data_IF_922997236266
#
_entry.id   IF_922997236266
#
_cell.length_a   1.000
_cell.length_b   1.000
_cell.length_c   1.000
_cell.angle_alpha   90.00
_cell.angle_beta   90.00
_cell.angle_gamma   90.00
#
_symmetry.space_group_name_H-M   'P 1'
#
loop_
_entity.id
_entity.type
_entity.pdbx_description
1 polymer ?
#
# COMPACT_ATOMS: atom_id res chain seq x y z
N UNK A 1 3.09 -53.18 20.87
CA UNK A 1 3.74 -51.50 20.46
C UNK A 1 3.14 -50.87 19.29
N UNK A 2 2.10 -51.39 18.69
CA UNK A 2 1.14 -50.51 17.16
C UNK A 2 -0.01 -50.06 17.18
N UNK A 3 -0.24 -49.46 18.53
CA UNK A 3 -1.32 -48.85 18.53
C UNK A 3 -0.92 -47.19 18.43
N UNK A 4 0.31 -47.02 19.27
CA UNK A 4 0.82 -45.64 19.46
C UNK A 4 1.14 -44.79 18.16
N UNK A 5 1.77 -46.09 17.82
CA UNK A 5 1.84 -45.66 16.03
C UNK A 5 1.21 -45.57 14.85
N UNK A 6 -0.02 -45.94 14.87
CA UNK A 6 -0.98 -45.71 14.17
C UNK A 6 -1.89 -44.46 14.89
N UNK A 7 -1.82 -44.03 15.87
CA UNK A 7 -2.89 -43.17 16.02
C UNK A 7 -1.70 -41.93 15.79
N UNK A 8 -0.53 -41.70 15.69
CA UNK A 8 0.25 -40.82 15.64
C UNK A 8 0.32 -40.70 14.01
N UNK A 9 0.30 -41.10 13.01
CA UNK A 9 0.18 -41.23 11.35
C UNK A 9 -1.50 -40.97 11.41
N UNK A 10 -2.32 -41.22 12.11
CA UNK A 10 -3.99 -40.95 11.95
C UNK A 10 -3.82 -39.12 11.77
N UNK A 11 -3.21 -38.67 13.33
CA UNK A 11 -3.41 -37.58 13.83
C UNK A 11 -2.50 -36.55 12.42
N UNK A 12 -1.14 -37.24 12.03
CA UNK A 12 -0.62 -36.56 11.15
C UNK A 12 -1.12 -36.14 9.83
N UNK A 13 -2.09 -37.41 9.37
CA UNK A 13 -2.53 -36.93 8.39
C UNK A 13 -3.95 -36.31 8.24
N UNK A 14 -4.55 -36.26 9.14
CA UNK A 14 -5.62 -35.20 9.85
C UNK A 14 -5.15 -33.74 9.68
N UNK A 15 -4.17 -33.30 10.47
CA UNK A 15 -3.39 -31.93 10.54
C UNK A 15 -2.78 -31.92 8.82
N UNK A 16 -2.44 -32.65 7.78
CA UNK A 16 -2.02 -32.17 6.97
C UNK A 16 -3.66 -31.93 6.09
N UNK A 17 -4.20 -33.02 5.90
CA UNK A 17 -5.27 -32.28 5.33
C UNK A 17 -6.87 -30.97 5.45
N UNK A 18 -6.35 -31.09 6.92
CA UNK A 18 -7.07 -29.57 7.56
C UNK A 18 -6.21 -28.52 6.58
N UNK A 19 -4.86 -28.52 6.67
CA UNK A 19 -4.18 -27.21 6.33
C UNK A 19 -4.35 -27.18 5.09
N UNK A 20 -4.53 -28.53 4.15
CA UNK A 20 -4.53 -28.47 2.31
C UNK A 20 -6.07 -27.83 2.55
N UNK A 21 -6.96 -28.05 2.85
CA UNK A 21 -8.45 -27.65 3.01
C UNK A 21 -8.52 -25.95 3.35
N UNK A 22 -7.61 -25.11 4.14
CA UNK A 22 -7.30 -24.16 4.63
C UNK A 22 -7.06 -23.33 3.18
N UNK A 23 -5.90 -23.73 2.48
CA UNK A 23 -5.25 -23.37 1.45
C UNK A 23 -5.94 -23.35 0.61
N UNK A 24 -6.78 -24.25 -0.10
CA UNK A 24 -7.71 -24.15 -0.85
C UNK A 24 -8.89 -23.27 -0.69
N UNK A 25 -9.52 -23.14 0.39
CA UNK A 25 -10.39 -22.17 0.64
C UNK A 25 -9.49 -20.75 0.16
N UNK A 26 -8.61 -20.72 0.90
CA UNK A 26 -7.98 -19.25 0.39
C UNK A 26 -7.78 -19.15 -0.84
N UNK A 27 -7.21 -19.67 -1.34
CA UNK A 27 -6.96 -19.92 -3.25
C UNK A 27 -8.70 -19.42 -4.01
N UNK A 28 -9.43 -20.31 -3.61
CA UNK A 28 -11.18 -19.92 -3.86
C UNK A 28 -11.62 -18.38 -3.68
N UNK A 29 -10.93 -17.67 -2.23
CA UNK A 29 -11.24 -16.56 -2.06
C UNK A 29 -10.69 -15.32 -2.74
N UNK A 30 -9.44 -16.06 -2.90
CA UNK A 30 -8.53 -15.35 -4.15
C UNK A 30 -8.79 -14.96 -5.61
N UNK A 31 -9.52 -16.25 -6.05
CA UNK A 31 -9.90 -16.22 -7.45
C UNK A 31 -11.15 -15.23 -7.54
N UNK A 32 -12.30 -14.96 -6.48
CA UNK A 32 -13.29 -14.40 -6.63
C UNK A 32 -12.85 -12.77 -6.06
N UNK A 33 -11.69 -12.54 -5.55
CA UNK A 33 -11.52 -11.12 -5.35
C UNK A 33 -10.41 -10.57 -6.75
N UNK A 34 -9.82 -11.77 -7.49
CA UNK A 34 -9.69 -11.33 -9.21
C UNK A 34 -10.42 -11.06 -10.00
N UNK A 35 -11.67 -11.86 -9.63
CA UNK A 35 -12.81 -11.93 -10.71
C UNK A 35 -13.49 -10.56 -10.52
N UNK A 36 -13.31 -10.50 -9.51
CA UNK A 36 -13.93 -9.01 -9.06
C UNK A 36 -13.10 -7.57 -9.27
N UNK A 37 -11.67 -7.92 -9.50
CA UNK A 37 -10.75 -6.68 -9.51
C UNK A 37 -11.00 -6.63 -11.41
N UNK A 38 -10.97 -8.20 -11.96
CA UNK A 38 -11.51 -7.70 -13.42
C UNK A 38 -12.47 -6.86 -14.13
N UNK A 39 -13.76 -7.48 -13.14
CA UNK A 39 -14.95 -6.55 -13.45
C UNK A 39 -14.31 -5.60 -12.91
N UNK A 40 -13.53 -4.98 -11.75
CA UNK A 40 -13.82 -3.21 -11.41
C UNK A 40 -13.12 -2.90 -12.68
N UNK A 41 -12.04 -2.90 -13.19
CA UNK A 41 -11.26 -2.53 -14.26
C UNK A 41 -12.33 -2.59 -15.70
N UNK A 42 -12.84 -3.58 -16.10
CA UNK A 42 -13.47 -3.67 -17.15
C UNK A 42 -14.66 -2.87 -17.04
N UNK A 43 -15.52 -2.15 -15.83
CA UNK A 43 -16.51 -1.62 -16.01
C UNK A 43 -16.12 -0.15 -16.97
N UNK A 44 -16.70 0.24 -17.75
CA UNK A 44 -16.54 2.00 -18.15
C UNK A 44 -17.25 2.49 -17.22
N UNK A 45 -17.08 3.17 -16.14
CA UNK A 45 -17.97 3.76 -15.42
C UNK A 45 -17.31 5.10 -15.86
N UNK A 46 -18.15 6.08 -16.35
CA UNK A 46 -17.86 7.80 -16.33
C UNK A 46 -17.92 8.42 -15.63
N UNK A 47 -16.78 7.92 -15.12
CA UNK A 47 -16.39 8.92 -13.92
C UNK A 47 -16.02 10.40 -13.97
N UNK A 48 -16.93 11.21 -14.14
CA UNK A 48 -16.79 12.64 -14.53
C UNK A 48 -16.77 13.67 -13.15
N UNK A 49 -16.99 13.31 -12.27
CA UNK A 49 -17.12 14.30 -11.21
C UNK A 49 -16.06 13.46 -10.17
N UNK A 50 -15.28 14.11 -9.29
CA UNK A 50 -13.97 14.03 -8.34
C UNK A 50 -14.20 13.23 -7.37
N UNK A 51 -15.92 13.23 -6.94
CA UNK A 51 -15.92 12.38 -5.86
C UNK A 51 -16.19 10.11 -6.82
N UNK A 52 -16.58 10.50 -7.45
CA UNK A 52 -16.60 9.65 -8.61
C UNK A 52 -14.88 8.55 -8.94
N UNK A 53 -14.35 9.69 -9.14
CA UNK A 53 -12.80 9.47 -9.34
C UNK A 53 -12.06 8.26 -8.59
N UNK A 54 -12.52 9.59 -7.07
CA UNK A 54 -11.89 9.07 -5.53
C UNK A 54 -12.20 7.85 -5.33
N UNK A 55 -14.05 8.08 -4.96
CA UNK A 55 -14.90 6.46 -4.56
C UNK A 55 -14.15 5.20 -5.41
N UNK A 56 -13.88 5.34 -6.88
CA UNK A 56 -13.33 4.48 -7.27
C UNK A 56 -12.00 3.43 -7.44
N UNK A 57 -11.10 5.26 -7.07
CA UNK A 57 -9.60 4.69 -6.57
C UNK A 57 -9.37 3.77 -5.63
N UNK A 58 -10.52 4.03 -4.16
CA UNK A 58 -10.72 3.76 -2.80
C UNK A 58 -11.41 2.39 -3.39
N UNK A 59 -12.16 1.96 -3.92
CA UNK A 59 -12.68 0.32 -3.76
C UNK A 59 -11.71 -0.70 -4.49
N UNK A 60 -11.22 0.12 -6.09
CA UNK A 60 -9.95 -0.91 -6.36
C UNK A 60 -8.72 -0.79 -5.23
N UNK A 61 -8.39 0.36 -4.86
CA UNK A 61 -7.07 0.01 -3.42
C UNK A 61 -7.42 -0.61 -2.45
N UNK A 62 -9.34 -0.74 -1.76
CA UNK A 62 -9.09 -1.63 -0.28
C UNK A 62 -8.70 -3.25 -0.77
N UNK A 63 -9.64 -3.45 -2.66
CA UNK A 63 -10.03 -4.82 -3.02
C UNK A 63 -8.33 -5.76 -3.51
N UNK A 64 -7.51 -4.64 -4.41
CA UNK A 64 -5.91 -5.04 -3.64
C UNK A 64 -5.36 -5.18 -2.35
N UNK A 65 -5.88 -4.73 -1.32
CA UNK A 65 -5.08 -4.74 -0.34
C UNK A 65 -5.95 -6.27 0.47
N UNK A 66 -7.23 -6.26 0.70
CA UNK A 66 -7.93 -7.50 0.60
C UNK A 66 -7.15 -8.50 0.01
N UNK A 67 -6.87 -8.81 -1.27
CA UNK A 67 -6.12 -9.57 -2.11
C UNK A 67 -4.30 -9.44 -1.20
N UNK A 68 -3.81 -9.11 -1.15
CA UNK A 68 -2.88 -9.31 -0.98
C UNK A 68 -2.69 -9.82 0.85
N UNK A 69 -3.37 -9.29 1.42
CA UNK A 69 -3.73 -10.22 2.61
C UNK A 69 -3.85 -11.30 2.37
N UNK A 70 -4.51 -12.11 1.35
CA UNK A 70 -5.12 -13.26 1.14
C UNK A 70 -3.80 -14.07 0.49
N UNK A 71 -2.89 -13.27 -0.20
CA UNK A 71 -1.93 -13.86 -0.25
C UNK A 71 -0.54 -13.97 0.78
N UNK A 72 -0.96 -13.25 1.53
CA UNK A 72 0.05 -13.33 2.88
C UNK A 72 -0.27 -14.36 4.06
N UNK A 73 -1.42 -14.66 3.76
CA UNK A 73 -1.90 -15.50 4.49
C UNK A 73 -1.85 -17.34 3.92
N UNK A 74 -1.94 -17.29 2.56
CA UNK A 74 -1.70 -18.20 1.77
C UNK A 74 -0.54 -18.70 1.94
N UNK A 75 1.17 -17.70 2.03
CA UNK A 75 2.05 -17.72 2.36
C UNK A 75 2.86 -18.67 3.03
N UNK A 76 1.69 -18.69 4.42
CA UNK A 76 2.08 -18.90 5.94
C UNK A 76 1.80 -19.88 5.84
N UNK A 77 0.61 -20.59 5.50
CA UNK A 77 -0.24 -21.70 5.49
C UNK A 77 0.66 -22.36 4.53
N UNK A 78 1.17 -22.16 3.28
CA UNK A 78 2.17 -22.84 2.91
C UNK A 78 3.43 -23.11 3.00
N UNK A 79 4.22 -22.27 3.88
CA UNK A 79 5.37 -22.49 4.31
C UNK A 79 5.49 -23.50 5.88
N UNK A 80 4.23 -23.47 6.28
CA UNK A 80 4.06 -24.48 7.35
C UNK A 80 3.59 -25.95 6.84
N UNK A 81 3.81 -26.34 5.60
CA UNK A 81 3.18 -27.83 4.95
C UNK A 81 4.14 -28.31 4.37
N UNK A 82 4.41 -29.45 4.89
CA UNK A 82 5.79 -30.23 4.61
C UNK A 82 5.40 -30.71 2.86
N UNK A 83 4.60 -30.73 2.67
CA UNK A 83 3.80 -31.44 1.30
C UNK A 83 3.24 -30.62 0.58
N UNK A 84 3.69 -29.35 -0.47
CA UNK A 84 2.95 -28.82 -1.06
C UNK A 84 2.67 -28.98 -2.85
N UNK A 85 1.36 -29.56 -3.40
CA UNK A 85 1.43 -30.47 -4.56
C UNK A 85 1.70 -29.38 -5.67
N UNK A 86 2.31 -29.26 -6.68
CA UNK A 86 2.46 -28.35 -8.01
C UNK A 86 1.69 -27.99 -8.01
N UNK A 87 0.47 -28.05 -8.25
CA UNK A 87 -0.98 -27.45 -8.87
C UNK A 87 -1.27 -26.23 -7.98
N UNK A 88 -1.08 -26.34 -6.19
CA UNK A 88 -1.22 -25.30 -5.57
C UNK A 88 -0.29 -24.18 -5.83
N UNK A 89 1.57 -24.55 -6.14
CA UNK A 89 2.27 -23.57 -6.16
C UNK A 89 2.22 -22.91 -7.33
N UNK A 90 1.62 -23.53 -8.45
CA UNK A 90 1.27 -22.74 -9.57
C UNK A 90 -0.05 -21.79 -9.31
N UNK A 91 -1.02 -22.20 -8.79
CA UNK A 91 -2.09 -21.21 -9.02
C UNK A 91 -1.94 -19.56 -7.70
N UNK A 92 -0.97 -20.46 -6.51
CA UNK A 92 -0.10 -19.39 -5.54
C UNK A 92 0.68 -18.09 -6.76
N UNK A 93 1.72 -19.07 -7.38
CA UNK A 93 2.10 -17.87 -8.43
C UNK A 93 1.52 -16.89 -9.35
N UNK A 94 0.76 -18.03 -9.68
CA UNK A 94 -0.76 -17.09 -10.83
C UNK A 94 -1.20 -15.82 -9.97
N UNK A 95 -1.35 -16.11 -8.51
CA UNK A 95 -2.20 -14.71 -8.12
C UNK A 95 -1.10 -13.79 -7.46
N UNK A 96 -0.17 -14.38 -6.95
CA UNK A 96 1.21 -13.20 -6.95
C UNK A 96 1.27 -12.67 -7.93
N UNK A 97 1.07 -12.96 -9.14
CA UNK A 97 1.76 -12.38 -10.80
C UNK A 97 0.40 -11.35 -10.76
N UNK A 98 -0.87 -11.81 -10.18
CA UNK A 98 -1.79 -10.59 -10.76
C UNK A 98 -2.26 -9.56 -9.82
N UNK A 99 -1.84 -9.71 -8.86
CA UNK A 99 -1.84 -8.87 -7.30
C UNK A 99 -0.83 -7.70 -8.30
N UNK A 100 0.47 -8.08 -8.44
CA UNK A 100 0.95 -7.07 -9.06
C UNK A 100 1.06 -6.17 -10.19
N UNK A 101 0.23 -6.65 -11.26
CA UNK A 101 -0.39 -5.87 -12.70
C UNK A 101 -1.79 -5.28 -12.04
N UNK A 102 -2.20 -5.63 -11.21
CA UNK A 102 -3.49 -4.39 -10.82
C UNK A 102 -2.94 -3.54 -9.78
N UNK A 103 -1.89 -3.56 -8.89
CA UNK A 103 -1.55 -2.44 -8.42
C UNK A 103 -0.80 -1.74 -9.65
N UNK A 104 -0.10 -1.99 -10.46
CA UNK A 104 0.52 -1.16 -11.38
C UNK A 104 -0.49 -0.40 -12.48
N UNK A 105 -1.54 -1.27 -12.95
CA UNK A 105 -2.62 -1.06 -13.42
C UNK A 105 -3.47 0.40 -12.93
N UNK A 106 -4.07 0.30 -11.30
CA UNK A 106 -4.43 1.15 -10.69
C UNK A 106 -3.45 2.48 -10.90
N UNK A 107 -2.29 2.17 -10.80
CA UNK A 107 -1.25 3.13 -11.20
C UNK A 107 -0.74 3.90 -12.50
N UNK A 108 -0.84 3.62 -13.28
CA UNK A 108 -1.67 3.73 -14.34
C UNK A 108 -2.38 4.55 -14.81
N UNK A 109 -3.87 4.08 -14.26
CA UNK A 109 -5.08 4.68 -14.39
C UNK A 109 -5.30 6.03 -13.82
N UNK A 110 -4.63 5.85 -12.33
CA UNK A 110 -4.45 7.46 -11.52
C UNK A 110 -3.54 8.28 -12.23
N UNK A 111 -2.55 8.04 -12.82
CA UNK A 111 -1.55 9.06 -12.93
C UNK A 111 -1.99 9.28 -14.81
N UNK A 112 -3.17 8.83 -15.54
CA UNK A 112 -3.55 9.43 -16.41
C UNK A 112 -4.80 10.32 -16.57
N UNK A 113 -5.65 10.22 -15.29
CA UNK A 113 -6.85 10.70 -14.61
C UNK A 113 -6.08 12.19 -13.43
N UNK A 114 -4.97 11.91 -12.74
CA UNK A 114 -4.76 12.93 -11.97
C UNK A 114 -4.72 14.17 -11.97
N UNK A 115 -4.31 14.69 -13.26
CA UNK A 115 -4.98 16.21 -14.05
C UNK A 115 -6.39 16.20 -14.07
N UNK A 116 -7.31 15.32 -14.66
CA UNK A 116 -8.65 16.22 -14.22
C UNK A 116 -8.91 15.88 -13.31
N UNK A 117 -8.69 14.99 -12.09
CA UNK A 117 -9.01 14.84 -10.69
C UNK A 117 -8.91 16.14 -10.18
N UNK A 118 -7.84 16.48 -9.91
CA UNK A 118 -7.14 18.08 -9.71
C UNK A 118 -8.58 19.55 -9.93
N UNK A 119 -8.54 19.11 -11.64
CA UNK A 119 -9.00 20.39 -12.60
C UNK A 119 -10.44 20.49 -11.89
N UNK A 120 -11.40 19.13 -11.70
CA UNK A 120 -12.72 19.20 -11.04
C UNK A 120 -12.42 19.40 -9.84
N UNK A 121 -11.67 19.07 -8.56
CA UNK A 121 -11.43 20.00 -7.40
C UNK A 121 -11.32 21.13 -7.50
N UNK A 122 -10.84 21.64 -8.05
CA UNK A 122 -10.65 23.39 -8.36
C UNK A 122 -12.05 23.96 -8.76
N UNK A 123 -12.60 23.24 -9.79
CA UNK A 123 -13.71 23.64 -10.69
C UNK A 123 -14.80 24.29 -9.57
N UNK A 124 -15.22 22.82 -8.90
CA UNK A 124 -15.77 22.65 -7.57
C UNK A 124 -15.70 23.75 -6.47
N UNK A 125 -14.30 23.76 -6.16
CA UNK A 125 -13.88 24.88 -4.86
C UNK A 125 -14.40 26.37 -5.51
N UNK A 126 -13.83 26.51 -6.25
CA UNK A 126 -14.20 27.85 -7.53
C UNK A 126 -15.66 28.44 -7.58
N UNK A 127 -16.68 27.29 -7.85
CA UNK A 127 -18.03 27.33 -7.66
C UNK A 127 -18.84 27.18 -6.63
N UNK A 128 -18.14 26.89 -5.46
CA UNK A 128 -18.59 27.37 -4.36
C UNK A 128 -18.00 28.54 -3.84
N UNK A 129 -16.96 28.75 -3.30
CA UNK A 129 -16.88 30.71 -3.31
C UNK A 129 -17.24 31.49 -4.29
N UNK A 130 -17.44 31.09 -5.62
CA UNK A 130 -19.10 31.89 -6.14
C UNK A 130 -19.81 31.96 -5.59
N UNK A 131 -20.77 30.55 -5.28
CA UNK A 131 -22.18 30.90 -4.69
C UNK A 131 -21.88 31.37 -3.53
N UNK A 132 -20.83 31.47 -2.60
CA UNK A 132 -20.86 31.79 -1.06
C UNK A 132 -20.54 33.62 -1.30
N UNK A 133 -20.25 33.96 -2.24
CA UNK A 133 -20.23 35.37 -2.73
C UNK A 133 -20.96 35.94 -3.17
N UNK A 134 -21.91 35.11 -3.67
CA UNK A 134 -23.53 35.54 -4.09
C UNK A 134 -24.82 35.67 -3.20
N UNK A 135 -24.52 34.90 -2.27
CA UNK A 135 -25.27 34.96 -1.30
C UNK A 135 -24.71 36.33 0.30
N UNK A 136 -23.99 36.43 -0.13
CA UNK A 136 -23.77 37.89 0.86
C UNK A 136 -23.48 39.38 0.47
N UNK A 137 -23.97 39.72 -0.78
CA UNK A 137 -24.00 40.86 -2.10
C UNK A 137 -25.00 41.88 -1.06
N UNK A 138 -24.83 42.66 -0.38
CA UNK A 138 -25.05 44.37 -0.48
C UNK A 138 -23.12 45.04 -0.71
N UNK A 139 -23.49 45.76 -2.22
CA UNK A 139 -22.52 45.95 -2.73
C UNK A 139 -21.29 46.98 -1.77
N UNK A 140 -21.42 47.55 -0.89
CA UNK A 140 -20.29 47.96 -0.31
C UNK A 140 -19.06 47.58 0.65
N UNK A 141 -19.42 46.02 0.99
CA UNK A 141 -18.53 45.39 1.51
C UNK A 141 -17.33 44.89 0.89
N UNK A 142 -17.38 44.52 -0.46
CA UNK A 142 -16.95 44.01 -1.26
C UNK A 142 -15.64 44.35 -1.89
N UNK A 143 -15.00 45.52 -1.82
CA UNK A 143 -13.73 45.93 -1.53
C UNK A 143 -12.91 45.81 -1.06
N UNK A 144 -13.34 45.91 0.71
CA UNK A 144 -13.02 45.80 1.77
C UNK A 144 -12.29 44.26 2.11
N UNK A 145 -13.62 43.53 2.14
CA UNK A 145 -13.36 42.19 1.89
C UNK A 145 -12.29 41.29 0.98
N UNK A 146 -12.11 41.61 -0.54
CA UNK A 146 -11.60 41.25 -1.10
C UNK A 146 -10.13 41.35 -0.43
N UNK A 147 -9.68 42.78 -0.16
CA UNK A 147 -8.28 43.12 0.50
C UNK A 147 -8.08 42.53 2.06
N UNK A 148 -9.19 42.26 2.47
CA UNK A 148 -8.53 41.41 3.91
C UNK A 148 -8.85 39.89 3.54
N UNK A 149 -8.90 39.18 2.19
CA UNK A 149 -8.71 37.98 2.00
C UNK A 149 -7.28 37.69 1.50
N UNK A 150 -7.00 38.65 0.70
CA UNK A 150 -6.00 38.82 0.07
C UNK A 150 -4.61 38.82 1.35
N UNK A 151 -5.27 39.83 2.13
CA UNK A 151 -3.88 39.36 3.17
C UNK A 151 -3.54 38.54 4.18
N UNK A 152 -4.84 37.70 4.28
CA UNK A 152 -4.84 36.65 5.06
C UNK A 152 -4.75 35.48 4.49
N UNK A 153 -4.68 35.29 3.18
CA UNK A 153 -3.93 34.30 1.57
C UNK A 153 -2.63 34.74 2.15
N UNK A 154 -2.38 35.76 1.62
CA UNK A 154 -0.50 35.94 1.81
C UNK A 154 -0.02 35.71 3.17
N UNK A 155 -0.83 35.19 4.35
CA UNK A 155 -0.43 35.19 5.97
C UNK A 155 -0.31 33.80 5.70
N UNK A 156 -1.43 32.77 5.50
CA UNK A 156 -1.24 31.47 5.36
C UNK A 156 -0.27 31.19 4.69
N UNK A 157 -0.35 32.23 3.38
CA UNK A 157 1.29 31.19 2.09
C UNK A 157 2.30 31.37 3.32
N UNK A 158 2.66 31.93 4.16
CA UNK A 158 3.94 32.95 4.47
C UNK A 158 4.40 31.68 5.88
N UNK A 159 3.31 31.50 6.20
CA UNK A 159 3.12 30.43 7.52
C UNK A 159 3.45 29.04 6.86
N UNK A 160 3.02 28.63 5.51
CA UNK A 160 2.97 26.89 5.27
C UNK A 160 4.58 27.23 4.36
N UNK A 161 5.16 28.54 3.85
CA UNK A 161 6.45 28.41 3.31
C UNK A 161 7.59 28.63 4.60
N UNK A 162 7.71 28.60 5.48
CA UNK A 162 8.07 28.45 7.04
C UNK A 162 7.71 26.94 7.60
N UNK A 163 6.30 26.65 7.44
CA UNK A 163 6.18 24.82 7.85
C UNK A 163 7.11 24.54 6.82
N UNK A 164 7.23 24.30 5.59
CA UNK A 164 8.02 23.56 4.56
C UNK A 164 9.84 23.99 5.29
N UNK A 165 10.29 24.75 5.89
CA UNK A 165 11.66 25.09 5.71
C UNK A 165 11.90 24.14 6.85
N UNK A 166 10.42 24.13 8.19
CA UNK A 166 11.41 23.52 9.17
C UNK A 166 11.67 22.22 8.76
N UNK A 167 10.22 21.24 8.32
CA UNK A 167 10.31 20.02 8.00
C UNK A 167 11.95 19.77 6.88
N UNK A 168 11.87 20.36 5.75
CA UNK A 168 13.32 20.75 5.02
C UNK A 168 14.65 20.30 6.04
N UNK A 169 15.11 21.08 7.22
CA UNK A 169 15.40 21.10 8.31
C UNK A 169 15.65 19.89 8.81
N UNK A 170 14.63 19.12 9.24
CA UNK A 170 14.29 17.94 9.70
C UNK A 170 14.76 16.91 9.32
N UNK A 171 14.34 17.24 7.80
CA UNK A 171 14.51 15.68 6.97
C UNK A 171 16.11 15.42 6.37
N UNK A 172 16.93 17.02 6.36
CA UNK A 172 18.54 16.97 6.78
C UNK A 172 18.87 15.78 7.71
N UNK A 173 18.69 16.55 8.87
CA UNK A 173 19.04 16.37 10.35
C UNK A 173 18.76 14.54 10.07
N UNK A 174 17.77 14.18 9.85
CA UNK A 174 17.58 12.74 9.53
C UNK A 174 18.14 12.06 8.80
N UNK A 175 18.71 13.02 7.26
CA UNK A 175 19.41 11.99 6.41
C UNK A 175 21.05 11.87 7.08
N UNK A 176 21.49 13.16 7.99
CA UNK A 176 22.60 12.68 8.67
C UNK A 176 22.71 11.97 9.45
N UNK A 177 21.62 11.50 10.15
CA UNK A 177 21.72 10.31 11.07
C UNK A 177 21.70 9.17 10.30
N UNK A 178 20.94 9.21 9.51
CA UNK A 178 20.82 7.30 8.56
C UNK A 178 22.52 7.16 8.48
N UNK A 179 22.86 8.82 7.69
CA UNK A 179 24.84 7.87 7.15
C UNK A 179 25.31 7.48 8.27
N UNK A 180 25.66 7.91 9.45
CA UNK A 180 25.91 7.45 10.51
C UNK A 180 25.37 6.43 10.94
N UNK A 181 24.67 5.97 10.92
CA UNK A 181 24.03 4.53 11.26
C UNK A 181 24.74 3.36 10.11
N UNK A 182 24.64 3.76 9.09
CA UNK A 182 25.47 2.50 7.98
C UNK A 182 26.39 2.81 8.10
N UNK A 183 27.54 4.06 8.48
CA UNK A 183 28.86 4.22 8.82
C UNK A 183 29.49 3.21 9.93
N UNK A 184 28.25 2.99 11.37
CA UNK A 184 28.00 1.98 12.31
C UNK A 184 27.47 0.75 11.67
N UNK A 185 27.25 0.08 10.83
CA UNK A 185 26.63 -0.75 10.58
C UNK A 185 27.75 -1.44 9.53
N UNK A 186 28.25 -0.65 8.50
CA UNK A 186 29.74 -0.76 8.17
C UNK A 186 30.48 -1.56 8.93
N UNK A 187 31.00 -1.04 9.80
CA UNK A 187 31.98 -1.10 10.73
C UNK A 187 31.67 -2.52 11.65
N UNK A 188 30.63 -2.52 12.19
CA UNK A 188 29.81 -3.78 12.45
C UNK A 188 30.23 -4.64 12.05
N UNK A 189 29.59 -5.33 10.23
CA UNK A 189 29.98 -5.48 9.75
C UNK A 189 30.99 -6.50 9.16
N UNK A 190 31.98 -5.58 9.42
CA UNK A 190 33.31 -5.93 8.96
C UNK A 190 34.01 -6.45 10.35
N UNK A 191 33.56 -5.91 11.57
CA UNK A 191 33.89 -6.79 12.41
C UNK A 191 33.51 -8.19 13.05
N UNK A 192 32.28 -8.43 12.75
CA UNK A 192 31.63 -9.75 12.83
C UNK A 192 32.31 -10.44 11.21
N UNK A 193 32.89 -10.21 10.27
CA UNK A 193 33.22 -11.13 9.16
C UNK A 193 34.88 -11.33 9.61
N UNK A 194 35.55 -10.10 10.15
CA UNK A 194 36.65 -10.55 10.76
C UNK A 194 37.00 -11.79 11.69
N UNK A 195 35.87 -11.39 12.50
CA UNK A 195 35.57 -12.42 13.81
C UNK A 195 35.55 -13.82 13.02
N UNK A 196 34.67 -14.06 12.29
CA UNK A 196 33.52 -15.69 11.31
C UNK A 196 35.53 -15.77 10.79
N UNK A 197 36.21 -14.69 9.94
CA UNK A 197 37.15 -15.76 9.44
C UNK A 197 38.28 -15.81 10.70
N UNK A 198 38.48 -15.54 11.90
CA UNK A 198 39.10 -15.76 12.96
C UNK A 198 38.75 -17.03 13.45
N UNK A 199 37.65 -17.35 14.10
CA UNK A 199 36.92 -18.99 14.31
C UNK A 199 37.54 -19.99 13.05
N UNK A 200 37.10 -19.22 11.61
CA UNK A 200 37.27 -20.62 10.82
C UNK A 200 38.85 -20.90 10.72
N UNK A 201 39.78 -20.13 10.94
CA UNK A 201 41.13 -20.08 10.78
C UNK A 201 41.41 -21.41 12.34
N UNK A 202 41.07 -20.88 13.41
CA UNK A 202 41.17 -21.39 14.65
C UNK A 202 40.34 -23.33 14.64
N UNK A 203 39.06 -23.47 13.76
CA UNK A 203 38.69 -25.10 12.91
C UNK A 203 39.29 -25.51 12.00
N UNK A 204 40.47 -24.90 11.65
CA UNK A 204 41.52 -25.40 10.83
C UNK A 204 42.83 -26.28 10.73
N UNK A 205 43.11 -25.57 12.62
CA UNK A 205 44.39 -26.28 13.17
C UNK A 205 43.40 -27.76 14.11
#
# INVERSE_FOLDING_TARGET
MNHNFKRSLDINNKNVDDNINKINSIINQMRLVDENLKSLFSFEETLNDHDALLLFRGRVSKRIVDYSNLITECDNNLTCSEYISPNLKEQYEYHLKNIDNYKRELSVWWNGRANDYHRLCMENFLNRKISDINVTSNDDDRNKLTDINLKDTKKLMIDEINRMKNVKSELIESSQKLKKQDEIFNIFEMKIRSSAKLIYSLKKK
#
